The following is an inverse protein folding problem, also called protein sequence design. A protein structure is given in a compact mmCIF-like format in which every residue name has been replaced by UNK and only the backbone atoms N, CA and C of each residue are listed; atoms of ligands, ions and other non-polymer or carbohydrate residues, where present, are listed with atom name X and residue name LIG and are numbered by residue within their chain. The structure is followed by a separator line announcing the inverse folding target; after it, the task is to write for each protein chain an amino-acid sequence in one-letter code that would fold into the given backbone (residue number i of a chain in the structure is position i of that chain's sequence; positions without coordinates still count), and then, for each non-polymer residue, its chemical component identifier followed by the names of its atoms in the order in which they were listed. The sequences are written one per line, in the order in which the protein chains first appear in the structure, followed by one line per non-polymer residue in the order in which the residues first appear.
data_IF_254082850400
#
_entry.id   IF_254082850400
#
_cell.length_a   1.000
_cell.length_b   1.000
_cell.length_c   1.000
_cell.angle_alpha   90.00
_cell.angle_beta   90.00
_cell.angle_gamma   90.00
#
_symmetry.space_group_name_H-M   'P 1'
#
loop_
_entity.id
_entity.type
_entity.pdbx_description
1 polymer ?
#
# COMPACT_ATOMS: atom_id res chain seq x y z
N UNK A 1 0.52 24.43 1.67
CA UNK A 1 1.63 23.47 0.82
C UNK A 1 1.54 24.19 -0.55
N UNK A 2 0.85 24.96 -1.52
CA UNK A 2 0.72 25.26 -2.45
C UNK A 2 1.91 26.65 -2.22
N UNK A 3 2.14 27.32 -0.79
CA UNK A 3 3.17 28.42 -1.18
C UNK A 3 4.57 27.90 -0.86
N UNK A 4 4.58 26.54 -0.76
CA UNK A 4 5.66 25.70 -0.68
C UNK A 4 5.95 25.00 -2.04
N UNK A 5 5.10 25.00 -3.09
CA UNK A 5 5.87 24.67 -4.52
C UNK A 5 5.17 23.11 -4.18
N UNK A 6 4.53 22.52 -3.22
CA UNK A 6 4.68 21.20 -2.68
C UNK A 6 2.36 20.61 -3.61
N UNK A 7 2.39 19.84 -4.08
CA UNK A 7 1.30 19.01 -4.20
C UNK A 7 0.68 17.99 -3.55
N UNK A 8 -0.17 18.03 -2.74
CA UNK A 8 -0.52 16.20 -1.97
C UNK A 8 -1.19 16.10 -3.44
N UNK A 9 -1.40 14.59 -3.78
CA UNK A 9 -1.92 13.93 -4.48
C UNK A 9 -2.86 13.01 -4.10
N UNK A 10 -2.22 12.27 -3.24
CA UNK A 10 -3.02 11.07 -2.36
C UNK A 10 -3.22 11.59 -0.88
N UNK A 11 -3.85 11.08 -0.29
CA UNK A 11 -3.86 10.80 1.28
C UNK A 11 -4.79 9.75 1.67
N UNK A 12 -4.20 9.43 2.96
CA UNK A 12 -4.48 7.59 3.58
C UNK A 12 -5.47 7.62 4.50
N UNK A 13 -6.45 6.77 4.75
CA UNK A 13 -7.19 6.57 5.76
C UNK A 13 -7.53 5.35 5.63
N UNK A 14 -7.79 4.73 7.23
CA UNK A 14 -8.14 3.00 7.57
C UNK A 14 -9.29 3.15 6.70
N UNK A 15 -9.41 1.77 6.30
CA UNK A 15 -10.76 0.95 6.00
C UNK A 15 -11.53 1.96 6.51
N UNK A 16 -12.00 1.34 7.83
CA UNK A 16 -13.09 1.20 8.68
C UNK A 16 -13.14 3.01 8.97
N UNK A 17 -12.33 3.62 9.10
CA UNK A 17 -12.59 4.91 8.88
C UNK A 17 -13.47 5.52 7.86
N UNK A 18 -13.14 4.80 6.41
CA UNK A 18 -13.60 5.61 5.32
C UNK A 18 -15.13 4.40 5.22
N UNK A 19 -15.20 3.77 5.85
CA UNK A 19 -16.76 2.63 6.51
C UNK A 19 -17.69 3.33 7.17
N UNK A 20 -17.05 3.81 8.09
CA UNK A 20 -17.96 4.99 8.98
C UNK A 20 -18.57 5.89 8.29
N UNK A 21 -17.37 6.87 7.58
CA UNK A 21 -17.53 8.75 7.38
C UNK A 21 -16.80 8.66 5.74
N UNK A 22 -17.38 7.88 4.72
CA UNK A 22 -16.82 8.16 3.50
C UNK A 22 -16.93 9.69 2.88
N UNK A 23 -17.69 9.95 3.05
CA UNK A 23 -18.46 11.07 2.39
C UNK A 23 -18.19 12.32 3.08
N UNK A 24 -17.76 12.72 4.22
CA UNK A 24 -16.36 13.35 5.19
C UNK A 24 -15.51 13.31 4.49
N UNK A 25 -14.73 12.25 4.62
CA UNK A 25 -13.64 11.99 3.80
C UNK A 25 -13.07 12.09 2.16
N UNK A 26 -13.96 12.32 1.71
CA UNK A 26 -13.79 12.33 0.14
C UNK A 26 -14.17 13.62 -0.35
N UNK A 27 -15.32 14.31 0.34
CA UNK A 27 -15.22 15.31 0.37
C UNK A 27 -14.09 16.91 0.90
N UNK A 28 -13.65 16.12 2.07
CA UNK A 28 -12.19 16.75 2.23
C UNK A 28 -10.88 16.77 1.12
N UNK A 29 -11.10 15.48 0.85
CA UNK A 29 -9.96 15.09 -0.33
C UNK A 29 -10.71 15.62 -1.21
N UNK A 30 -11.95 16.23 -2.21
CA UNK A 30 -11.90 16.90 -3.01
C UNK A 30 -12.14 18.76 -3.18
N UNK A 31 -12.28 19.11 -1.66
CA UNK A 31 -11.98 20.21 -1.27
C UNK A 31 -10.14 20.62 -1.25
N UNK A 32 -9.65 19.42 -1.08
CA UNK A 32 -7.94 20.08 -0.47
C UNK A 32 -7.26 19.71 -2.00
N UNK A 33 -7.84 19.68 -2.96
CA UNK A 33 -7.83 19.28 -4.66
C UNK A 33 -6.72 17.66 -4.49
N UNK A 34 -7.02 17.15 -3.56
CA UNK A 34 -6.49 15.54 -3.38
C UNK A 34 -7.42 14.81 -4.78
N UNK A 35 -6.42 14.20 -5.65
CA UNK A 35 -7.33 12.82 -6.45
C UNK A 35 -7.24 11.82 -5.73
N UNK A 36 -6.61 11.36 -5.06
CA UNK A 36 -6.82 9.60 -4.76
C UNK A 36 -6.92 9.56 -3.38
N UNK A 37 -7.39 8.93 -2.71
CA UNK A 37 -8.23 8.59 -2.14
C UNK A 37 -7.87 6.92 -1.24
N UNK A 38 -6.72 6.71 -0.27
CA UNK A 38 -6.55 5.53 -0.65
C UNK A 38 -6.69 4.82 0.63
N UNK A 39 -7.31 3.56 1.16
CA UNK A 39 -7.51 2.99 2.19
C UNK A 39 -6.04 1.92 2.62
N UNK A 40 -5.02 2.49 4.03
CA UNK A 40 -4.50 2.53 3.98
C UNK A 40 -3.80 0.92 4.61
N UNK A 41 -5.12 0.45 5.66
CA UNK A 41 -5.12 -0.71 6.00
C UNK A 41 -6.65 -1.37 5.96
N UNK A 42 -6.69 -2.63 6.03
CA UNK A 42 -8.44 -3.24 6.27
C UNK A 42 -8.88 -3.14 7.67
N UNK A 43 -10.43 -3.44 7.25
CA UNK A 43 -11.41 -3.23 8.72
C UNK A 43 -11.63 -4.66 8.69
N UNK A 44 -10.75 -5.25 9.66
CA UNK A 44 -10.90 -6.63 10.67
C UNK A 44 -12.69 -6.75 12.12
N UNK A 45 -12.73 -7.63 11.56
CA UNK A 45 -14.30 -7.73 11.86
C UNK A 45 -14.47 -7.92 13.81
N UNK A 46 -13.02 -7.96 14.04
CA UNK A 46 -12.66 -8.64 15.75
C UNK A 46 -11.75 -7.68 16.12
N UNK A 47 -11.38 -6.89 17.60
CA UNK A 47 -10.80 -6.21 17.48
C UNK A 47 -8.98 -6.43 17.44
N UNK A 48 -7.73 -5.80 17.48
CA UNK A 48 -6.74 -6.55 17.18
C UNK A 48 -6.39 -7.00 18.74
N UNK A 49 -5.12 -7.69 18.65
CA UNK A 49 -5.24 -8.34 19.94
C UNK A 49 -3.53 -7.15 20.60
N UNK A 50 -4.05 -6.53 21.79
CA UNK A 50 -3.31 -5.57 22.18
C UNK A 50 -1.67 -5.90 22.65
N UNK A 51 -1.09 -5.57 22.73
CA UNK A 51 0.62 -5.98 23.08
C UNK A 51 1.40 -6.55 21.75
N UNK A 52 1.00 -6.74 20.66
CA UNK A 52 1.69 -7.53 19.84
C UNK A 52 1.79 -6.28 18.52
N UNK A 53 2.48 -6.60 17.59
CA UNK A 53 3.07 -5.54 16.44
C UNK A 53 1.97 -5.59 15.72
N UNK A 54 1.57 -4.37 14.93
CA UNK A 54 0.24 -4.14 14.42
C UNK A 54 0.05 -5.18 13.21
N UNK A 55 0.88 -5.60 12.69
CA UNK A 55 1.02 -6.32 11.15
C UNK A 55 0.28 -7.82 11.81
N UNK A 56 0.94 -8.53 12.47
CA UNK A 56 0.49 -9.52 13.45
C UNK A 56 -0.67 -9.57 13.85
N UNK A 57 -0.80 -8.79 14.87
CA UNK A 57 -2.39 -8.39 15.24
C UNK A 57 -3.42 -8.48 14.31
N UNK A 58 -2.78 -8.02 13.35
CA UNK A 58 -4.21 -7.60 12.35
C UNK A 58 -3.98 -9.12 11.70
N UNK A 59 -2.95 -9.72 10.95
CA UNK A 59 -3.25 -11.21 10.40
C UNK A 59 -3.87 -12.15 11.42
N UNK A 60 -3.88 -12.37 12.25
CA UNK A 60 -4.59 -12.76 13.55
C UNK A 60 -5.87 -12.71 13.42
N UNK A 61 -6.37 -11.46 13.28
CA UNK A 61 -7.48 -11.10 13.55
C UNK A 61 -8.24 -10.88 12.62
N UNK A 62 -7.66 -11.26 10.93
CA UNK A 62 -8.39 -11.18 9.67
C UNK A 62 -8.88 -12.70 9.69
N UNK A 63 -10.50 -12.62 8.73
CA UNK A 63 -10.24 -13.87 8.31
C UNK A 63 -10.93 -14.00 6.84
N UNK A 64 -11.01 -14.69 5.55
CA UNK A 64 -11.22 -15.07 4.55
C UNK A 64 -12.50 -13.86 4.51
N UNK A 65 -13.65 -14.39 5.41
CA UNK A 65 -15.03 -13.08 5.27
C UNK A 65 -14.48 -11.34 5.63
N UNK A 66 -13.46 -11.28 6.38
CA UNK A 66 -13.44 -10.19 6.64
C UNK A 66 -12.96 -9.24 5.19
N UNK A 67 -12.08 -9.75 4.68
CA UNK A 67 -11.65 -9.83 3.22
C UNK A 67 -12.45 -9.99 2.04
N UNK A 68 -13.34 -10.30 1.80
CA UNK A 68 -14.46 -10.04 1.23
C UNK A 68 -15.54 -8.78 1.16
N UNK A 69 -16.20 -9.00 2.72
CA UNK A 69 -16.41 -7.90 2.73
C UNK A 69 -15.79 -6.62 3.13
N UNK A 70 -14.58 -6.35 3.25
CA UNK A 70 -13.79 -5.31 2.66
C UNK A 70 -13.59 -4.86 1.22
N UNK A 71 -13.58 -5.86 0.34
CA UNK A 71 -13.74 -5.72 -1.07
C UNK A 71 -15.44 -4.85 -1.22
N UNK A 72 -16.35 -5.83 -1.38
CA UNK A 72 -17.81 -5.50 -1.29
C UNK A 72 -17.61 -3.78 -0.68
N UNK A 73 -17.05 -3.08 0.75
CA UNK A 73 -17.01 -1.89 1.15
C UNK A 73 -16.14 -1.07 0.47
N UNK A 74 -14.87 -1.27 -0.25
CA UNK A 74 -14.23 -0.67 -1.20
C UNK A 74 -15.03 -0.35 -2.43
N UNK A 75 -16.05 -1.22 -3.06
CA UNK A 75 -16.66 -1.21 -4.10
C UNK A 75 -17.18 -0.13 -4.02
N UNK A 76 -18.15 -0.03 -2.83
CA UNK A 76 -19.45 0.80 -2.27
C UNK A 76 -18.70 2.42 -2.38
N UNK A 77 -17.18 2.61 -1.73
CA UNK A 77 -16.49 4.13 -1.71
C UNK A 77 -15.97 4.34 -2.75
N UNK A 78 -15.76 3.54 -3.54
CA UNK A 78 -15.07 3.47 -5.03
C UNK A 78 -16.16 4.38 -5.92
N UNK A 79 -16.93 3.41 -6.16
CA UNK A 79 -18.35 4.02 -6.58
C UNK A 79 -18.82 5.60 -6.38
N UNK A 80 -18.55 5.83 -4.62
CA UNK A 80 -18.93 7.37 -4.33
C UNK A 80 -17.47 7.97 -4.56
N UNK A 81 -16.34 8.15 -4.70
CA UNK A 81 -15.06 8.52 -5.14
C UNK A 81 -15.33 9.23 -7.06
N UNK A 82 -15.88 8.20 -7.29
CA UNK A 82 -15.84 8.26 -8.81
C UNK A 82 -16.97 9.20 -9.06
N UNK A 83 -18.07 8.69 -8.72
CA UNK A 83 -19.06 10.37 -8.66
C UNK A 83 -18.88 12.11 -7.86
N UNK A 84 -17.78 11.42 -7.81
CA UNK A 84 -16.92 13.04 -6.86
C UNK A 84 -15.57 13.38 -7.61
N UNK A 85 -15.65 12.37 -8.80
CA UNK A 85 -14.78 12.87 -9.40
C UNK A 85 -13.25 12.25 -9.06
N UNK A 86 -13.11 11.91 -7.98
CA UNK A 86 -11.81 11.52 -7.01
C UNK A 86 -11.53 9.80 -7.72
N UNK A 87 -10.36 9.08 -7.80
CA UNK A 87 -9.88 7.82 -7.42
C UNK A 87 -9.57 7.50 -6.02
N UNK A 88 -10.20 5.85 -6.13
CA UNK A 88 -10.49 5.44 -5.11
C UNK A 88 -9.49 3.73 -5.00
N UNK A 89 -8.67 3.68 -4.43
CA UNK A 89 -7.26 2.75 -3.73
C UNK A 89 -7.48 2.02 -2.66
N UNK A 90 -6.86 0.84 -2.82
CA UNK A 90 -6.18 0.46 -1.71
C UNK A 90 -4.93 -0.08 -1.78
N UNK A 91 -4.22 0.22 -0.99
CA UNK A 91 -2.43 0.07 -0.09
C UNK A 91 -2.79 -1.36 0.89
N UNK A 92 -1.65 -2.10 0.59
CA UNK A 92 -1.30 -3.24 0.94
C UNK A 92 0.17 -3.07 1.92
N UNK A 93 -0.07 -4.25 2.86
CA UNK A 93 1.13 -4.21 4.07
C UNK A 93 1.22 -5.64 4.32
N UNK A 94 1.90 -6.37 4.73
CA UNK A 94 2.53 -8.08 5.10
C UNK A 94 0.87 -8.90 5.18
N UNK A 95 -0.03 -8.77 5.13
CA UNK A 95 -1.27 -9.67 5.62
C UNK A 95 -1.97 -9.68 4.37
N UNK A 96 -2.25 -9.30 3.00
CA UNK A 96 -2.90 -9.54 2.24
C UNK A 96 -2.22 -10.42 1.51
N UNK A 97 -0.69 -11.01 1.62
CA UNK A 97 -0.16 -11.79 0.95
C UNK A 97 0.06 -13.24 1.94
N UNK A 98 -0.87 -13.11 3.01
CA UNK A 98 -1.55 -14.50 3.79
C UNK A 98 -2.31 -15.61 2.97
N UNK A 99 -2.63 -16.61 3.16
CA UNK A 99 -3.60 -17.10 3.03
C UNK A 99 -4.64 -17.73 4.25
N UNK A 100 -5.73 -17.65 4.11
CA UNK A 100 -6.63 -17.23 4.75
C UNK A 100 -7.89 -19.07 4.04
N UNK A 101 -7.79 -19.52 4.57
CA UNK A 101 -8.83 -20.54 4.26
C UNK A 101 -8.22 -21.23 2.61
N UNK A 102 -6.93 -21.29 2.48
CA UNK A 102 -6.01 -21.72 1.35
C UNK A 102 -6.06 -20.51 -0.08
N UNK A 103 -6.57 -19.52 0.27
CA UNK A 103 -7.15 -18.23 -0.73
C UNK A 103 -6.54 -16.94 -0.09
N UNK A 104 -5.03 -16.56 -0.92
CA UNK A 104 -4.78 -15.87 -1.07
C UNK A 104 -5.24 -14.19 -1.12
N UNK A 105 -5.42 -13.51 0.33
CA UNK A 105 -5.70 -12.86 0.44
C UNK A 105 -6.02 -10.91 -0.36
N UNK A 106 -4.80 -11.00 -1.11
CA UNK A 106 -4.62 -10.10 -2.04
C UNK A 106 -5.29 -10.20 -3.68
N UNK A 107 -5.00 -11.99 -3.73
CA UNK A 107 -5.48 -12.32 -4.77
C UNK A 107 -7.52 -12.38 -4.85
N UNK A 108 -7.88 -12.04 -3.52
CA UNK A 108 -9.22 -12.05 -3.67
C UNK A 108 -9.91 -10.29 -3.33
N UNK A 109 -8.93 -9.84 -2.67
CA UNK A 109 -9.44 -8.03 -3.25
C UNK A 109 -9.10 -7.88 -4.60
N UNK A 110 -8.29 -8.45 -5.39
CA UNK A 110 -8.18 -8.08 -6.90
C UNK A 110 -9.34 -8.55 -7.65
N UNK A 111 -10.09 -10.06 -7.37
CA UNK A 111 -11.00 -10.61 -8.03
C UNK A 111 -12.03 -9.90 -7.72
N UNK A 112 -12.44 -10.01 -6.45
CA UNK A 112 -13.53 -9.13 -6.10
C UNK A 112 -14.00 -7.61 -6.01
N UNK A 113 -12.96 -7.13 -5.90
CA UNK A 113 -12.87 -5.48 -6.53
C UNK A 113 -13.46 -5.16 -7.81
N UNK A 114 -13.90 -3.96 -8.20
CA UNK A 114 -14.48 -3.49 -9.40
C UNK A 114 -13.32 -2.91 -10.25
N UNK A 115 -12.67 -3.26 -11.02
CA UNK A 115 -11.47 -2.46 -11.53
C UNK A 115 -11.39 -1.07 -12.54
N UNK A 116 -12.73 -0.56 -12.04
CA UNK A 116 -13.27 0.85 -12.95
C UNK A 116 -13.46 1.47 -11.55
N UNK A 117 -13.59 0.89 -10.28
CA UNK A 117 -13.65 1.78 -9.16
C UNK A 117 -13.21 1.73 -7.79
N UNK A 118 -12.04 0.52 -7.74
CA UNK A 118 -10.95 0.46 -7.41
C UNK A 118 -9.43 -0.13 -7.79
N UNK A 119 -8.46 0.92 -7.90
CA UNK A 119 -6.91 0.74 -8.14
C UNK A 119 -6.14 0.46 -7.32
N UNK A 120 -5.33 -0.02 -7.24
CA UNK A 120 -4.08 -0.62 -6.04
C UNK A 120 -3.27 0.35 -5.69
N UNK A 121 -2.56 0.66 -4.64
CA UNK A 121 -1.37 1.41 -4.05
C UNK A 121 -0.11 0.30 -3.75
N UNK A 122 0.55 -0.17 -4.52
CA UNK A 122 1.55 -1.15 -4.34
C UNK A 122 2.60 -1.02 -3.41
N UNK A 123 2.99 -1.60 -2.33
CA UNK A 123 3.74 -1.20 -0.88
C UNK A 123 4.81 -2.56 -1.47
N UNK A 124 6.09 -2.28 -1.92
CA UNK A 124 7.22 -2.69 -2.98
C UNK A 124 7.83 -3.70 -1.64
N UNK A 125 7.80 -2.91 -0.24
CA UNK A 125 8.94 -3.42 1.15
C UNK A 125 8.19 -4.16 1.69
N UNK A 126 6.66 -4.18 1.47
CA UNK A 126 5.19 -5.10 2.26
C UNK A 126 5.67 -6.17 1.56
N UNK A 127 5.76 -6.27 -0.02
CA UNK A 127 5.31 -7.36 -0.76
C UNK A 127 6.73 -8.08 -0.60
N UNK A 128 7.95 -7.27 -0.46
CA UNK A 128 9.25 -8.03 -0.23
C UNK A 128 9.05 -8.88 1.17
N UNK A 129 8.83 -8.03 2.10
CA UNK A 129 8.58 -8.52 3.63
C UNK A 129 7.79 -9.55 4.10
N UNK A 130 6.98 -9.60 3.26
CA UNK A 130 5.98 -10.93 3.13
C UNK A 130 6.53 -12.11 1.93
N UNK A 131 8.00 -12.34 1.86
CA UNK A 131 8.47 -13.39 1.00
C UNK A 131 8.23 -13.58 -0.57
N UNK A 132 7.29 -12.22 -1.08
CA UNK A 132 7.26 -12.39 -2.18
C UNK A 132 7.60 -11.69 -3.27
N UNK A 133 7.59 -11.75 -4.79
CA UNK A 133 8.64 -11.23 -5.35
C UNK A 133 7.86 -9.81 -6.05
N UNK A 134 8.04 -8.89 -5.73
CA UNK A 134 7.17 -7.37 -6.35
C UNK A 134 7.24 -7.25 -7.56
N UNK A 135 8.31 -8.08 -8.40
CA UNK A 135 8.17 -7.50 -10.03
C UNK A 135 6.98 -8.97 -10.10
N UNK A 136 7.15 -9.95 -9.70
CA UNK A 136 6.13 -10.85 -9.80
C UNK A 136 4.53 -10.38 -9.62
N UNK A 137 4.51 -9.76 -8.97
CA UNK A 137 2.64 -9.06 -8.87
C UNK A 137 2.58 -7.92 -9.32
N UNK A 138 3.75 -6.91 -9.67
CA UNK A 138 3.34 -6.64 -10.73
C UNK A 138 3.00 -6.85 -12.40
N UNK A 139 3.71 -8.06 -12.72
CA UNK A 139 3.36 -8.27 -13.97
C UNK A 139 1.85 -8.95 -14.08
N UNK A 140 1.57 -9.93 -12.90
CA UNK A 140 0.49 -10.47 -12.57
C UNK A 140 -1.10 -9.84 -12.56
N UNK A 141 -0.45 -8.58 -12.43
CA UNK A 141 -1.95 -7.75 -11.50
C UNK A 141 -1.46 -6.11 -11.90
N UNK A 142 -0.72 -5.99 -12.89
CA UNK A 142 -0.04 -4.78 -13.29
C UNK A 142 -1.23 -3.39 -13.84
N UNK A 143 -2.24 -4.11 -14.36
CA UNK A 143 -3.68 -3.45 -14.99
C UNK A 143 -3.93 -2.22 -13.53
N UNK A 144 -3.65 -3.28 -12.39
CA UNK A 144 -5.06 -2.51 -11.33
C UNK A 144 -4.14 -1.89 -10.79
N UNK A 145 -2.53 -1.81 -10.62
CA UNK A 145 -1.70 -0.78 -9.77
C UNK A 145 -1.77 0.49 -10.32
N UNK A 146 -2.02 1.70 -9.45
CA UNK A 146 -2.05 2.62 -10.40
C UNK A 146 -0.06 3.36 -9.71
N UNK A 147 -0.22 3.53 -8.60
CA UNK A 147 0.34 4.02 -7.52
C UNK A 147 1.17 3.16 -6.73
N UNK A 148 2.75 3.46 -6.04
CA UNK A 148 3.55 2.83 -5.61
C UNK A 148 3.86 3.46 -3.97
N UNK A 149 4.11 2.47 -3.65
CA UNK A 149 5.45 2.61 -2.28
C UNK A 149 5.89 2.16 -2.86
N UNK A 150 7.25 3.04 -2.44
CA UNK A 150 8.77 2.47 -2.70
C UNK A 150 9.79 2.54 -1.31
N UNK A 151 9.47 1.70 -1.36
CA UNK A 151 10.39 1.04 -0.29
C UNK A 151 10.98 0.17 0.47
N UNK A 152 12.44 0.12 1.22
CA UNK A 152 13.09 -0.99 1.12
C UNK A 152 13.22 -1.46 2.45
N UNK A 153 13.43 -2.85 2.63
CA UNK A 153 13.23 -3.72 3.59
C UNK A 153 14.86 -3.99 4.12
N UNK A 154 15.15 -4.63 5.35
CA UNK A 154 16.67 -5.16 5.89
C UNK A 154 15.76 -6.51 5.29
N UNK A 155 16.96 -7.69 5.20
CA UNK A 155 16.61 -8.74 5.45
C UNK A 155 16.05 -9.18 6.81
N UNK A 156 15.43 -9.55 7.31
CA UNK A 156 14.61 -10.07 8.50
C UNK A 156 15.92 -11.56 8.83
N UNK A 157 16.38 -11.18 10.09
CA UNK A 157 17.56 -12.11 10.44
C UNK A 157 15.96 -13.33 10.77
N UNK A 158 15.81 -14.34 10.18
CA UNK A 158 15.06 -15.56 10.59
C UNK A 158 13.49 -15.43 11.54
N UNK A 159 13.13 -14.54 12.66
CA UNK A 159 11.95 -14.36 13.10
C UNK A 159 10.35 -14.24 12.08
N UNK A 160 9.78 -15.05 12.57
CA UNK A 160 8.27 -15.17 12.36
C UNK A 160 7.76 -13.60 12.48
N UNK A 161 8.18 -12.95 13.79
CA UNK A 161 7.58 -11.73 14.41
C UNK A 161 8.03 -10.70 14.49
N UNK A 162 9.41 -10.19 13.72
CA UNK A 162 10.11 -9.04 13.64
C UNK A 162 9.20 -7.78 12.27
N UNK A 163 8.98 -6.75 12.49
CA UNK A 163 8.85 -6.17 11.98
C UNK A 163 9.62 -5.38 10.82
N UNK A 164 9.36 -5.67 9.87
CA UNK A 164 10.14 -5.35 8.63
C UNK A 164 10.92 -3.85 8.72
N UNK A 165 12.31 -4.21 9.10
CA UNK A 165 13.09 -2.64 9.38
C UNK A 165 13.28 -2.23 8.08
N UNK A 166 12.83 -0.78 7.76
CA UNK A 166 12.54 0.00 6.30
C UNK A 166 13.99 0.48 6.42
N UNK A 167 14.94 0.25 5.32
CA UNK A 167 16.26 0.50 5.07
C UNK A 167 16.28 2.05 3.70
N UNK A 168 16.97 2.46 3.37
CA UNK A 168 17.30 3.34 2.20
C UNK A 168 17.17 2.70 0.72
N UNK A 169 16.51 3.09 0.15
CA UNK A 169 16.38 2.50 -1.13
C UNK A 169 17.95 1.72 -1.59
N UNK A 170 17.38 0.74 -1.75
CA UNK A 170 19.01 -0.13 -2.76
C UNK A 170 19.83 -0.47 -1.56
N UNK A 171 19.61 -0.26 -0.21
CA UNK A 171 20.22 -0.98 1.33
C UNK A 171 19.50 -2.12 1.40
N UNK A 172 18.17 -2.92 0.88
CA UNK A 172 17.87 -3.51 1.64
C UNK A 172 17.87 -4.82 0.23
N UNK A 173 16.35 -5.97 0.51
CA UNK A 173 16.36 -7.08 -0.51
C UNK A 173 16.03 -6.55 -1.83
N UNK A 174 15.24 -5.71 -1.74
CA UNK A 174 14.15 -5.54 -3.58
C UNK A 174 14.93 -5.23 -4.41
N UNK A 175 15.13 -6.38 -5.18
CA UNK A 175 15.46 -5.60 -7.03
C UNK A 175 14.98 -4.42 -7.50
N UNK A 176 15.16 -3.80 -7.01
CA UNK A 176 14.63 -2.26 -8.17
C UNK A 176 14.71 -2.41 -9.21
N UNK A 177 16.21 -2.83 -9.99
CA UNK A 177 16.14 -3.14 -11.43
C UNK A 177 14.69 -3.74 -11.99
N UNK A 178 14.76 -5.08 -11.50
CA UNK A 178 13.80 -6.11 -11.79
C UNK A 178 12.09 -5.15 -11.83
N UNK A 179 12.30 -4.38 -10.55
CA UNK A 179 11.16 -4.29 -9.96
C UNK A 179 10.21 -3.13 -10.87
N UNK A 180 11.13 -2.27 -11.62
CA UNK A 180 11.24 -0.98 -12.09
C UNK A 180 10.81 -1.46 -13.71
N UNK A 181 11.26 -2.62 -14.11
CA UNK A 181 11.15 -2.81 -15.31
C UNK A 181 9.76 -3.64 -15.45
N UNK A 182 9.41 -4.18 -14.27
CA UNK A 182 7.74 -4.54 -14.26
C UNK A 182 6.79 -3.25 -14.01
N UNK A 183 7.29 -2.45 -13.05
CA UNK A 183 6.58 -1.27 -12.73
C UNK A 183 6.44 -0.50 -14.48
N UNK A 184 7.01 -0.39 -15.59
CA UNK A 184 7.05 0.02 -16.78
C UNK A 184 6.36 -0.30 -17.33
N UNK A 185 5.90 -1.37 -17.42
CA UNK A 185 5.13 -2.18 -18.12
C UNK A 185 3.09 -1.64 -17.42
N UNK A 186 2.97 -1.15 -16.30
CA UNK A 186 1.64 -1.02 -15.79
C UNK A 186 1.32 0.37 -15.51
N UNK A 187 0.42 0.51 -15.44
CA UNK A 187 -0.14 2.57 -15.58
C UNK A 187 0.38 2.93 -14.27
N UNK A 188 1.33 2.76 -13.69
CA UNK A 188 1.85 3.88 -12.69
C UNK A 188 1.81 5.38 -13.04
N UNK A 189 1.20 5.87 -12.04
CA UNK A 189 0.71 7.16 -12.02
C UNK A 189 1.57 8.07 -11.48
N UNK A 190 2.01 7.57 -10.08
CA UNK A 190 2.71 8.04 -9.08
C UNK A 190 3.52 6.99 -8.30
N UNK A 191 4.64 7.56 -7.94
CA UNK A 191 5.25 6.47 -6.73
C UNK A 191 5.86 7.45 -5.48
N UNK A 192 5.62 7.14 -4.04
CA UNK A 192 6.37 7.68 -2.95
C UNK A 192 7.51 7.04 -2.02
N UNK A 193 8.23 7.22 -2.01
CA UNK A 193 9.50 6.98 -1.32
C UNK A 193 9.19 7.37 0.23
N UNK A 194 8.84 5.93 0.97
CA UNK A 194 8.50 6.13 1.79
C UNK A 194 9.40 5.77 3.10
N UNK A 195 9.58 6.16 4.18
CA UNK A 195 10.67 5.43 5.67
C UNK A 195 9.90 5.47 6.85
N UNK A 196 9.83 3.94 7.37
CA UNK A 196 8.91 4.09 8.92
C UNK A 196 9.91 3.98 10.16
N UNK A 197 9.27 3.73 11.19
CA UNK A 197 10.08 3.34 12.24
C UNK A 197 10.27 2.07 12.59
N UNK A 198 11.17 1.64 13.57
CA UNK A 198 12.14 2.21 14.13
C UNK A 198 13.49 2.46 12.46
N UNK A 199 13.37 4.11 12.68
CA UNK A 199 14.37 4.52 11.78
C UNK A 199 15.96 4.32 12.13
N UNK A 200 16.52 3.51 11.04
CA UNK A 200 18.23 3.23 11.11
C UNK A 200 19.22 4.52 11.23
N UNK A 201 18.80 5.63 10.62
CA UNK A 201 19.39 6.77 10.46
C UNK A 201 18.62 7.91 10.65
N UNK A 202 19.18 9.08 10.62
CA UNK A 202 17.99 10.09 10.61
C UNK A 202 17.21 9.99 9.22
N UNK A 203 15.69 10.40 9.09
CA UNK A 203 14.98 10.14 7.91
C UNK A 203 15.47 11.14 6.89
N UNK A 204 15.55 12.18 7.25
CA UNK A 204 15.84 13.11 5.48
C UNK A 204 17.21 12.64 5.51
N UNK A 205 18.23 12.31 5.87
CA UNK A 205 19.25 11.40 5.33
C UNK A 205 18.63 10.09 4.50
N UNK A 206 18.56 9.14 5.21
CA UNK A 206 17.85 8.29 4.61
C UNK A 206 17.09 8.49 3.25
N UNK A 207 15.80 9.51 3.02
CA UNK A 207 15.24 9.84 1.92
C UNK A 207 16.54 10.69 0.57
N UNK A 208 17.41 11.39 1.14
CA UNK A 208 18.38 11.66 0.51
C UNK A 208 19.69 10.33 -0.52
N UNK A 209 19.68 9.76 0.41
CA UNK A 209 20.55 8.23 0.18
C UNK A 209 19.53 8.04 -1.22
N UNK A 210 18.18 7.84 -0.64
CA UNK A 210 17.11 6.86 -1.60
C UNK A 210 16.87 7.45 -2.78
N UNK A 211 16.92 8.82 -2.55
CA UNK A 211 16.66 9.61 -4.08
C UNK A 211 18.05 9.68 -5.12
N UNK A 212 19.45 9.47 -4.45
CA UNK A 212 20.36 9.26 -5.12
C UNK A 212 20.88 7.89 -5.82
N UNK A 213 20.11 7.35 -5.17
CA UNK A 213 19.58 5.60 -5.46
C UNK A 213 19.05 5.61 -6.90
N UNK A 214 18.21 6.04 -6.63
CA UNK A 214 17.14 6.19 -7.28
C UNK A 214 17.11 6.87 -8.73
N UNK A 215 18.36 7.73 -8.71
CA UNK A 215 18.55 8.82 -9.94
C UNK A 215 19.78 7.89 -10.95
N UNK A 216 19.90 7.10 -10.41
CA UNK A 216 20.87 5.80 -11.00
C UNK A 216 20.24 4.43 -11.54
N UNK A 217 18.92 4.61 -10.95
CA UNK A 217 17.97 3.81 -11.96
C UNK A 217 17.93 4.39 -13.30
N UNK A 218 18.18 3.95 -14.10
CA UNK A 218 18.25 4.65 -15.60
C UNK A 218 16.77 4.20 -15.77
N UNK A 219 15.48 5.44 -16.32
CA UNK A 219 14.16 5.17 -16.31
C UNK A 219 14.34 4.11 -17.68
#
# INVERSE_FOLDING_TARGET
MTDAGLHCIACHHGLSELIEDADAKLDFARQAGIKYVVASSPAPARPLAAGKPWGIALAEAMRLEDWRSNAEAMNRIGAKAKAMGLVFGYHNHGAEFLRYDGQLAFAELLRLTDPDLVMFELDIGWVAAAGVDPAAVLNDSGKRIQLLHVKDIARQSGGKDEEASTVPIGKGTVDWKRTFAAARKAPIRSWFVEQEAPFVQPPLTALAESLAYLKTLKA
#
